data_IF_314920846579
#
_entry.id   IF_314920846579
#
_cell.length_a   1.000
_cell.length_b   1.000
_cell.length_c   1.000
_cell.angle_alpha   90.00
_cell.angle_beta   90.00
_cell.angle_gamma   90.00
#
_symmetry.space_group_name_H-M   'P 1'
#
loop_
_entity.id
_entity.type
_entity.pdbx_description
1 polymer ?
#
# COMPACT_ATOMS: atom_id res chain seq x y z
N UNK A 1 26.53 -29.84 8.34
CA UNK A 1 26.36 -28.79 8.22
C UNK A 1 24.56 -28.54 9.33
N UNK A 2 24.42 -28.75 10.60
CA UNK A 2 23.13 -28.16 10.70
C UNK A 2 22.19 -27.17 10.74
N UNK A 3 21.81 -26.78 9.80
CA UNK A 3 20.79 -25.03 9.97
C UNK A 3 20.20 -24.47 11.05
N UNK A 4 21.03 -24.06 11.87
CA UNK A 4 20.02 -23.68 13.38
C UNK A 4 19.18 -22.74 12.50
N UNK A 5 17.72 -23.49 12.71
CA UNK A 5 16.39 -22.84 12.22
C UNK A 5 16.56 -21.75 13.48
N UNK A 6 16.09 -20.58 13.08
CA UNK A 6 16.02 -19.30 13.69
C UNK A 6 14.84 -19.63 14.30
N UNK A 7 14.80 -19.50 15.45
CA UNK A 7 13.53 -20.14 16.71
C UNK A 7 12.53 -18.77 16.27
N UNK A 8 11.51 -18.66 15.66
CA UNK A 8 10.05 -18.11 15.59
C UNK A 8 10.21 -17.13 17.13
N UNK A 9 10.14 -15.57 16.94
CA UNK A 9 9.97 -15.21 18.46
C UNK A 9 8.92 -15.51 19.08
N UNK A 10 7.56 -16.07 18.40
CA UNK A 10 6.66 -16.79 19.14
C UNK A 10 7.12 -18.24 19.75
N UNK A 11 8.04 -19.07 19.08
CA UNK A 11 8.48 -20.20 20.09
C UNK A 11 9.43 -19.79 21.33
N UNK A 12 10.18 -18.38 21.05
CA UNK A 12 10.82 -18.00 22.34
C UNK A 12 10.24 -17.83 23.32
N UNK A 13 8.66 -16.83 23.27
CA UNK A 13 7.88 -16.28 23.98
C UNK A 13 7.35 -17.62 24.66
N UNK A 14 7.17 -18.51 24.31
CA UNK A 14 6.72 -19.66 24.73
C UNK A 14 7.15 -20.42 25.66
N UNK A 15 8.49 -20.68 25.23
CA UNK A 15 9.62 -21.28 26.50
C UNK A 15 9.77 -20.64 27.22
N UNK A 16 9.57 -19.47 27.51
CA UNK A 16 9.59 -18.21 28.38
C UNK A 16 10.87 -17.37 28.65
N UNK A 17 11.43 -17.72 27.67
CA UNK A 17 13.11 -17.08 27.68
C UNK A 17 13.27 -15.85 27.27
N UNK A 18 12.31 -15.13 26.98
CA UNK A 18 12.04 -13.46 27.01
C UNK A 18 11.40 -12.94 28.29
N UNK A 19 11.86 -11.96 28.47
CA UNK A 19 11.24 -11.32 30.06
C UNK A 19 10.55 -10.40 29.46
N UNK A 20 8.97 -9.96 30.20
CA UNK A 20 8.50 -8.38 29.73
C UNK A 20 8.95 -7.60 29.09
N UNK A 21 9.82 -7.21 30.12
CA UNK A 21 10.95 -6.26 29.80
C UNK A 21 11.74 -6.36 28.14
N UNK A 22 12.32 -6.89 27.74
CA UNK A 22 12.91 -7.30 27.09
C UNK A 22 12.02 -7.36 25.75
N UNK A 23 10.84 -8.44 25.82
CA UNK A 23 9.80 -8.36 24.96
C UNK A 23 9.23 -6.67 24.54
N UNK A 24 9.11 -5.83 25.80
CA UNK A 24 9.07 -4.21 25.49
C UNK A 24 9.95 -3.60 24.95
N UNK A 25 10.86 -3.97 25.36
CA UNK A 25 11.84 -3.15 24.54
C UNK A 25 12.38 -3.13 22.91
N UNK A 26 11.95 -4.59 22.60
CA UNK A 26 12.10 -5.00 21.22
C UNK A 26 10.86 -4.49 20.80
N UNK A 27 9.63 -4.40 21.21
CA UNK A 27 8.39 -3.90 20.13
C UNK A 27 9.02 -2.56 20.15
N UNK A 28 9.26 -1.64 20.81
CA UNK A 28 9.97 -0.23 20.74
C UNK A 28 10.85 -0.01 19.95
N UNK A 29 12.27 -1.32 19.72
CA UNK A 29 13.19 -0.99 18.67
C UNK A 29 12.30 -1.18 17.31
N UNK A 30 11.75 -2.57 16.98
CA UNK A 30 10.60 -2.79 16.18
C UNK A 30 9.97 -1.67 15.56
N UNK A 31 9.14 -0.83 16.63
CA UNK A 31 8.45 -0.13 16.17
C UNK A 31 8.71 1.39 15.75
N UNK A 32 10.17 1.40 15.87
CA UNK A 32 11.10 2.36 15.51
C UNK A 32 11.06 2.25 13.72
N UNK A 33 11.91 0.91 13.58
CA UNK A 33 12.65 0.76 12.49
C UNK A 33 11.41 0.75 11.67
N UNK A 34 9.57 0.08 11.76
CA UNK A 34 9.22 0.01 10.70
C UNK A 34 9.03 1.52 10.72
N UNK A 35 8.86 2.81 11.38
CA UNK A 35 8.86 4.40 10.94
C UNK A 35 9.83 4.11 10.32
N UNK A 36 11.16 3.94 10.15
CA UNK A 36 11.82 4.57 9.20
C UNK A 36 12.20 3.84 7.92
N UNK A 37 11.57 2.69 7.83
CA UNK A 37 11.35 1.87 6.30
C UNK A 37 10.01 2.05 5.64
N UNK A 38 8.98 3.01 6.59
CA UNK A 38 7.65 3.38 6.36
C UNK A 38 8.20 5.05 5.50
N UNK A 39 8.94 5.52 5.84
CA UNK A 39 9.63 7.07 5.40
C UNK A 39 10.63 6.78 4.73
N UNK A 40 11.74 5.71 4.16
CA UNK A 40 12.02 5.50 2.97
C UNK A 40 11.70 4.73 2.15
N UNK A 41 10.31 3.92 2.17
CA UNK A 41 9.29 2.99 1.41
C UNK A 41 8.65 4.94 0.58
N UNK A 42 8.29 5.30 1.39
CA UNK A 42 7.50 6.20 0.42
C UNK A 42 8.28 7.64 -0.40
N UNK A 43 9.76 7.74 0.31
CA UNK A 43 10.50 8.57 -0.58
C UNK A 43 11.01 7.44 -1.78
N UNK A 44 11.21 6.36 -2.00
CA UNK A 44 11.60 5.30 -3.02
C UNK A 44 10.12 5.27 -3.71
N UNK A 45 8.79 5.23 -3.37
CA UNK A 45 7.62 5.13 -3.97
C UNK A 45 7.79 6.93 -5.03
N UNK A 46 8.20 7.67 -4.42
CA UNK A 46 7.98 9.17 -4.78
C UNK A 46 8.96 9.54 -6.41
N UNK A 47 10.32 8.93 -5.80
CA UNK A 47 11.29 8.30 -7.27
C UNK A 47 10.79 8.10 -7.89
N UNK A 48 9.79 6.49 -7.73
CA UNK A 48 9.57 5.52 -8.97
C UNK A 48 8.65 6.27 -9.28
N UNK A 49 7.67 7.00 -8.64
CA UNK A 49 6.73 7.66 -9.16
C UNK A 49 7.11 9.23 -10.14
N UNK A 50 8.07 9.42 -10.30
CA UNK A 50 8.63 10.71 -10.54
C UNK A 50 9.84 10.21 -12.03
N UNK A 51 9.88 8.94 -11.88
CA UNK A 51 10.69 8.18 -13.41
C UNK A 51 10.23 7.02 -14.03
N UNK A 52 8.54 7.02 -13.69
CA UNK A 52 7.95 6.12 -14.93
C UNK A 52 6.61 6.82 -15.39
N UNK A 53 6.39 6.20 -16.54
CA UNK A 53 4.86 6.90 -16.96
C UNK A 53 4.07 6.23 -16.48
N UNK A 54 2.73 6.82 -17.05
CA UNK A 54 1.32 6.00 -16.35
C UNK A 54 1.13 4.88 -16.72
N UNK A 55 0.93 3.97 -16.29
CA UNK A 55 0.72 2.27 -16.32
C UNK A 55 1.71 1.64 -16.76
N UNK A 56 3.10 2.20 -17.05
CA UNK A 56 4.06 1.56 -16.66
C UNK A 56 4.49 0.48 -15.72
N UNK A 57 5.22 -0.66 -16.02
CA UNK A 57 5.91 -1.47 -14.94
C UNK A 57 6.80 -1.92 -14.59
N UNK A 58 8.28 -2.15 -13.82
CA UNK A 58 9.14 -2.19 -13.30
C UNK A 58 8.62 -3.75 -13.10
N UNK A 59 9.81 -5.04 -13.43
CA UNK A 59 9.79 -6.34 -13.08
C UNK A 59 11.55 -6.19 -12.19
N UNK A 60 10.93 -6.72 -11.06
CA UNK A 60 12.58 -6.61 -10.47
C UNK A 60 12.50 -7.89 -10.05
N UNK A 61 13.88 -8.43 -9.28
CA UNK A 61 14.31 -10.11 -8.71
C UNK A 61 13.39 -10.67 -8.13
N UNK A 62 12.49 -9.33 -7.07
CA UNK A 62 11.73 -9.26 -5.80
C UNK A 62 10.33 -8.96 -5.80
N UNK A 63 9.94 -8.49 -7.25
CA UNK A 63 8.48 -8.60 -7.48
C UNK A 63 8.08 -7.46 -8.63
N UNK A 64 6.83 -7.49 -8.42
CA UNK A 64 6.21 -6.07 -9.48
C UNK A 64 6.00 -5.06 -9.04
N UNK A 65 6.38 -4.02 -9.44
CA UNK A 65 5.95 -2.46 -9.43
C UNK A 65 5.23 -2.00 -10.64
N UNK A 66 4.30 -1.16 -10.42
CA UNK A 66 3.48 -0.70 -10.97
C UNK A 66 3.01 1.05 -11.12
N UNK A 67 3.32 1.92 -11.73
CA UNK A 67 2.90 2.82 -11.54
C UNK A 67 1.21 3.27 -11.33
N UNK A 68 0.68 3.76 -10.96
CA UNK A 68 -0.71 4.30 -11.14
C UNK A 68 -1.19 5.46 -10.57
N UNK A 69 -1.76 6.30 -11.95
CA UNK A 69 -2.17 7.04 -11.84
C UNK A 69 -3.06 7.67 -10.85
N UNK A 70 -3.13 8.54 -10.29
CA UNK A 70 -4.52 9.07 -9.42
C UNK A 70 -5.66 9.29 -10.00
N UNK A 71 -6.79 9.06 -9.12
CA UNK A 71 -8.24 9.45 -9.98
C UNK A 71 -8.60 10.80 -9.71
N UNK A 72 -9.07 11.79 -10.55
CA UNK A 72 -9.61 12.83 -10.38
C UNK A 72 -10.95 12.75 -9.72
N UNK A 73 -11.02 13.79 -8.62
CA UNK A 73 -12.30 13.77 -7.77
C UNK A 73 -13.18 13.92 -8.33
N UNK A 74 -14.19 12.70 -8.07
CA UNK A 74 -15.74 12.66 -9.21
C UNK A 74 -16.77 12.06 -8.32
N UNK A 75 -17.94 12.24 -8.57
CA UNK A 75 -19.40 12.16 -7.90
C UNK A 75 -19.82 10.66 -8.69
N UNK A 76 -19.90 9.62 -6.91
CA UNK A 76 -20.22 8.58 -7.37
C UNK A 76 -21.53 7.90 -6.25
N UNK A 77 -22.18 7.03 -6.81
CA UNK A 77 -22.99 6.60 -5.83
C UNK A 77 -22.33 5.55 -5.50
N UNK A 78 -23.42 5.51 -4.20
CA UNK A 78 -22.50 4.78 -2.85
C UNK A 78 -23.60 4.06 -2.25
N UNK A 79 -24.89 4.23 -2.40
CA UNK A 79 -26.08 3.87 -1.90
C UNK A 79 -27.31 4.28 -3.48
N UNK A 80 -26.96 3.22 -4.00
CA UNK A 80 -28.41 3.20 -5.45
C UNK A 80 -29.59 3.41 -4.89
N UNK A 81 -30.19 2.90 -3.68
CA UNK A 81 -31.81 2.88 -3.02
C UNK A 81 -32.11 4.37 -2.79
N UNK A 82 -30.94 4.99 -1.86
CA UNK A 82 -31.16 6.34 -1.29
C UNK A 82 -30.98 7.43 -2.60
N UNK A 83 -30.34 7.35 -3.74
CA UNK A 83 -30.14 7.91 -4.99
C UNK A 83 -31.33 7.76 -5.64
N UNK A 84 -32.21 6.45 -5.86
CA UNK A 84 -33.08 6.40 -6.40
C UNK A 84 -34.25 6.91 -5.96
N UNK A 85 -34.56 7.25 -4.41
CA UNK A 85 -35.65 7.56 -4.15
C UNK A 85 -35.34 9.32 -3.79
N UNK A 86 -34.12 9.85 -4.06
CA UNK A 86 -34.19 11.14 -4.47
C UNK A 86 -34.45 11.59 -5.33
N UNK A 87 -33.91 10.75 -6.12
CA UNK A 87 -34.60 10.94 -7.54
C UNK A 87 -35.83 11.12 -7.99
N UNK A 88 -37.12 10.01 -7.47
CA UNK A 88 -37.99 10.19 -7.64
C UNK A 88 -38.83 11.10 -6.96
N UNK A 89 -38.41 11.79 -5.95
CA UNK A 89 -38.62 13.25 -4.98
C UNK A 89 -38.34 14.35 -5.47
N UNK A 90 -37.45 14.45 -6.48
CA UNK A 90 -36.69 15.64 -6.89
C UNK A 90 -37.61 15.76 -8.60
N UNK A 91 -38.43 14.82 -8.88
CA UNK A 91 -39.24 14.64 -10.34
C UNK A 91 -38.56 14.23 -11.17
N UNK A 92 -37.60 13.21 -11.10
CA UNK A 92 -36.38 12.52 -12.06
C UNK A 92 -37.08 11.40 -12.20
N UNK A 93 -38.60 10.47 -12.24
CA UNK A 93 -38.92 9.76 -12.08
C UNK A 93 -38.43 8.68 -13.22
N UNK A 94 -38.19 9.72 -14.48
CA UNK A 94 -37.86 8.53 -15.71
C UNK A 94 -36.26 8.25 -15.70
N UNK A 95 -35.85 8.76 -14.29
CA UNK A 95 -34.01 8.23 -14.21
C UNK A 95 -34.06 6.89 -13.28
N UNK A 96 -35.43 6.43 -13.04
CA UNK A 96 -35.72 5.18 -12.18
C UNK A 96 -35.98 3.84 -12.95
N UNK A 97 -35.29 2.87 -12.74
CA UNK A 97 -36.14 1.83 -13.11
C UNK A 97 -37.06 1.33 -12.13
N UNK A 98 -37.74 0.35 -13.17
CA UNK A 98 -39.12 -0.48 -12.45
C UNK A 98 -38.90 -1.18 -10.84
N UNK A 99 -37.73 -1.33 -10.51
CA UNK A 99 -37.17 -1.51 -8.90
C UNK A 99 -36.34 -0.25 -8.75
N UNK A 100 -36.57 0.02 -8.07
CA UNK A 100 -36.05 1.37 -6.94
C UNK A 100 -34.51 1.50 -7.27
N UNK A 101 -33.95 1.97 -8.44
CA UNK A 101 -32.49 1.80 -8.83
C UNK A 101 -32.36 2.78 -9.84
N UNK A 102 -31.66 4.02 -9.37
CA UNK A 102 -30.91 4.90 -10.43
C UNK A 102 -30.35 4.05 -11.83
N UNK A 103 -31.30 4.36 -12.75
CA UNK A 103 -30.83 3.86 -14.19
C UNK A 103 -29.22 4.37 -14.44
N UNK A 104 -28.61 3.33 -15.55
CA UNK A 104 -27.06 3.49 -15.47
C UNK A 104 -26.90 4.72 -16.15
N UNK A 105 -27.73 5.60 -17.02
CA UNK A 105 -27.32 6.44 -17.13
C UNK A 105 -27.18 7.96 -16.08
N UNK A 106 -28.10 7.97 -15.00
CA UNK A 106 -27.64 8.64 -14.46
C UNK A 106 -26.67 8.82 -13.21
N UNK A 107 -26.14 7.62 -12.60
CA UNK A 107 -25.07 6.95 -12.05
C UNK A 107 -24.17 7.54 -13.03
N UNK A 108 -23.73 8.10 -14.20
CA UNK A 108 -22.78 8.35 -14.39
C UNK A 108 -21.78 9.81 -13.26
N UNK A 109 -20.69 10.02 -13.21
CA UNK A 109 -20.01 11.11 -12.45
C UNK A 109 -21.00 12.44 -13.28
N UNK A 110 -20.57 12.88 -14.54
CA UNK A 110 -21.39 13.81 -15.26
C UNK A 110 -22.18 13.91 -15.47
N UNK A 111 -23.48 13.12 -15.01
CA UNK A 111 -25.09 13.46 -14.61
C UNK A 111 -24.84 13.56 -13.83
N UNK A 112 -24.55 13.46 -12.52
CA UNK A 112 -24.38 13.71 -11.32
C UNK A 112 -23.95 15.13 -10.98
N UNK A 113 -22.99 15.68 -11.62
CA UNK A 113 -22.13 16.59 -11.41
C UNK A 113 -23.63 17.87 -12.16
N UNK A 114 -23.90 17.46 -13.41
CA UNK A 114 -25.23 18.45 -13.99
C UNK A 114 -26.92 18.48 -13.01
N UNK A 115 -26.42 17.32 -12.43
CA UNK A 115 -27.95 17.27 -10.99
C UNK A 115 -27.57 18.05 -10.02
N UNK A 116 -26.64 18.09 -9.55
CA UNK A 116 -26.02 18.96 -8.11
C UNK A 116 -25.88 20.16 -8.38
N UNK A 117 -25.80 20.76 -10.25
CA UNK A 117 -25.58 21.96 -10.63
C UNK A 117 -27.32 22.72 -10.98
N UNK A 118 -28.58 21.20 -11.13
CA UNK A 118 -29.43 22.17 -11.53
C UNK A 118 -30.30 22.04 -9.87
N UNK A 119 -29.87 21.54 -8.79
CA UNK A 119 -30.05 21.62 -8.07
C UNK A 119 -29.53 22.64 -7.33
N UNK A 120 -28.90 23.60 -7.27
CA UNK A 120 -28.24 24.62 -6.65
C UNK A 120 -27.29 24.45 -6.00
N UNK A 121 -26.35 23.09 -6.24
CA UNK A 121 -25.83 22.30 -5.15
C UNK A 121 -26.09 21.37 -4.32
N UNK A 122 -27.06 21.40 -4.05
CA UNK A 122 -27.50 20.10 -3.28
C UNK A 122 -27.16 18.78 -3.74
N UNK A 123 -26.24 18.04 -2.57
CA UNK A 123 -25.88 16.76 -2.76
C UNK A 123 -27.32 15.58 -2.60
N UNK A 124 -26.94 15.07 -3.92
CA UNK A 124 -28.11 14.02 -3.49
C UNK A 124 -27.87 12.65 -2.61
N UNK A 125 -28.81 12.68 -1.79
CA UNK A 125 -29.13 11.23 -1.28
C UNK A 125 -27.86 9.85 -1.50
N UNK A 126 -27.47 9.18 -0.56
CA UNK A 126 -26.30 8.18 -1.56
C UNK A 126 -25.60 8.25 -2.80
N UNK A 127 -25.25 9.55 -2.56
CA UNK A 127 -24.15 10.03 -3.53
C UNK A 127 -23.09 10.61 -3.01
N UNK A 128 -22.25 10.44 -3.16
CA UNK A 128 -20.60 11.03 -2.46
C UNK A 128 -19.77 11.41 -3.19
N UNK A 129 -19.09 12.80 -3.20
CA UNK A 129 -17.57 13.63 -3.94
C UNK A 129 -16.62 12.62 -3.71
N UNK A 130 -16.37 11.89 -4.60
CA UNK A 130 -15.16 11.19 -4.01
C UNK A 130 -14.26 12.18 -4.17
N UNK A 131 -13.08 11.89 -2.98
CA UNK A 131 -11.53 12.80 -3.48
C UNK A 131 -10.98 12.27 -4.35
N UNK A 132 -10.27 13.16 -5.15
CA UNK A 132 -9.32 12.65 -6.03
C UNK A 132 -8.04 11.85 -4.99
N UNK A 133 -7.29 10.68 -5.53
CA UNK A 133 -6.52 10.12 -5.32
C UNK A 133 -5.36 10.42 -5.57
N UNK A 134 -3.95 10.16 -5.28
CA UNK A 134 -2.63 10.74 -5.51
C UNK A 134 -2.31 9.48 -6.78
N UNK A 135 -1.15 10.29 -7.37
CA UNK A 135 -0.55 8.88 -7.92
C UNK A 135 0.49 8.06 -6.71
N UNK A 136 0.11 6.73 -7.28
CA UNK A 136 0.69 5.60 -6.56
C UNK A 136 1.44 4.27 -6.76
N UNK A 137 2.10 3.72 -6.08
CA UNK A 137 3.17 2.66 -6.46
C UNK A 137 1.72 1.45 -6.64
N UNK A 138 1.80 0.53 -7.11
CA UNK A 138 1.26 -0.89 -6.73
C UNK A 138 2.20 -1.84 -6.56
N UNK A 139 2.71 -2.68 -5.61
CA UNK A 139 3.70 -3.53 -5.55
C UNK A 139 3.00 -5.20 -5.81
N UNK A 140 3.14 -6.03 -6.37
CA UNK A 140 2.38 -7.57 -6.88
C UNK A 140 3.77 -8.39 -6.97
N UNK A 141 3.39 -9.72 -6.74
CA UNK A 141 4.30 -10.81 -6.99
C UNK A 141 5.89 -10.96 -6.25
N UNK A 142 6.00 -10.31 -4.99
CA UNK A 142 6.18 -9.92 -4.36
C UNK A 142 6.73 -11.45 -3.82
N UNK A 143 8.50 -12.34 -3.77
CA UNK A 143 8.64 -13.37 -3.38
C UNK A 143 8.53 -13.39 -1.75
N UNK A 144 8.60 -14.89 -1.16
CA UNK A 144 8.22 -14.63 0.10
C UNK A 144 9.49 -14.52 0.90
N UNK A 145 9.20 -13.99 2.04
CA UNK A 145 10.86 -13.70 2.95
C UNK A 145 11.75 -14.80 3.02
N UNK A 146 10.91 -16.29 3.16
CA UNK A 146 11.58 -17.37 3.28
C UNK A 146 12.32 -17.32 1.64
N UNK A 147 12.54 -17.09 1.21
CA UNK A 147 12.96 -17.19 -0.20
C UNK A 147 14.12 -15.93 -0.34
N UNK A 148 13.87 -15.10 -0.09
CA UNK A 148 14.39 -13.66 0.16
C UNK A 148 15.83 -14.01 1.10
N UNK A 149 15.41 -14.83 2.26
CA UNK A 149 16.33 -15.33 3.23
C UNK A 149 17.72 -16.15 2.21
N UNK A 150 17.02 -16.89 1.26
CA UNK A 150 17.84 -18.00 1.15
C UNK A 150 19.04 -17.13 0.15
N UNK A 151 18.81 -15.77 -0.55
CA UNK A 151 20.02 -15.12 -0.94
C UNK A 151 20.15 -13.92 -0.52
N UNK A 152 21.42 -14.54 -0.17
CA UNK A 152 22.79 -13.70 0.88
C UNK A 152 22.93 -12.24 0.15
N UNK A 153 22.42 -11.85 -0.92
CA UNK A 153 22.94 -10.48 -1.55
C UNK A 153 21.26 -9.35 -1.59
N UNK A 154 20.67 -10.26 -1.18
CA UNK A 154 18.94 -9.60 -0.87
C UNK A 154 18.82 -9.42 0.43
N UNK A 155 19.57 -10.10 1.43
CA UNK A 155 19.86 -9.87 2.86
C UNK A 155 20.65 -9.36 3.31
N UNK A 156 21.91 -8.86 2.73
CA UNK A 156 22.92 -7.81 2.62
C UNK A 156 22.27 -6.56 2.73
N UNK A 157 21.40 -6.45 1.05
CA UNK A 157 20.43 -5.04 0.65
C UNK A 157 19.74 -4.93 1.87
N UNK A 158 19.10 -5.86 2.49
CA UNK A 158 17.97 -5.52 3.51
C UNK A 158 18.86 -5.12 4.57
N UNK A 159 19.53 -5.54 5.01
CA UNK A 159 20.66 -4.93 6.05
C UNK A 159 20.75 -3.31 5.94
N UNK A 160 21.33 -3.00 4.82
CA UNK A 160 22.14 -1.66 4.44
C UNK A 160 20.75 -0.91 4.27
N UNK A 161 19.56 -1.30 3.47
CA UNK A 161 18.10 -0.67 4.16
C UNK A 161 17.44 -0.15 5.13
N UNK A 162 18.31 -1.25 6.42
CA UNK A 162 18.01 -1.03 7.73
C UNK A 162 18.99 -0.22 8.52
N UNK A 163 20.13 0.22 7.74
CA UNK A 163 21.13 1.20 8.09
C UNK A 163 22.37 -0.18 9.18
N UNK A 164 22.11 -1.14 8.77
CA UNK A 164 22.89 -2.28 9.67
C UNK A 164 23.82 -2.51 9.01
N UNK A 165 25.58 -2.18 9.32
CA UNK A 165 26.62 -2.07 8.20
C UNK A 165 26.60 -3.58 8.52
N UNK A 166 26.75 -4.11 7.33
CA UNK A 166 26.88 -5.81 6.94
C UNK A 166 28.36 -5.94 7.25
N UNK A 167 28.51 -6.56 8.47
CA UNK A 167 29.89 -7.03 8.80
C UNK A 167 30.95 -8.46 7.91
N UNK A 168 30.50 -7.93 6.55
CA UNK A 168 30.53 -8.63 5.69
C UNK A 168 32.06 -7.99 5.31
N UNK A 169 31.86 -6.87 5.67
CA UNK A 169 33.53 -6.07 4.98
C UNK A 169 34.44 -6.48 5.85
N UNK A 170 34.49 -6.92 6.96
CA UNK A 170 35.97 -7.17 7.92
C UNK A 170 36.52 -8.75 7.77
N UNK A 171 36.42 -9.28 6.38
CA UNK A 171 36.75 -10.68 6.08
C UNK A 171 38.02 -10.59 5.10
N UNK A 172 38.45 -9.78 4.63
CA UNK A 172 40.34 -9.92 3.44
C UNK A 172 41.13 -8.28 3.73
N UNK A 173 41.55 -8.87 5.25
CA UNK A 173 43.19 -8.27 5.08
C UNK A 173 43.67 -8.99 6.52
N UNK A 174 43.99 -10.64 5.98
CA UNK A 174 44.52 -11.13 6.95
C UNK A 174 45.25 -12.26 6.35
N UNK A 175 46.71 -11.76 5.01
CA UNK A 175 47.49 -12.42 4.29
C UNK A 175 48.46 -11.46 4.06
N UNK A 176 50.13 -11.58 3.88
CA UNK A 176 50.65 -10.94 4.21
C UNK A 176 51.38 -9.93 5.01
N UNK A 177 51.48 -9.92 6.10
CA UNK A 177 53.33 -9.66 6.82
C UNK A 177 53.77 -11.21 7.23
N UNK A 178 54.02 -12.22 6.30
CA UNK A 178 55.49 -12.51 6.70
C UNK A 178 56.75 -12.17 5.68
N UNK A 179 57.50 -11.47 6.37
CA UNK A 179 58.57 -11.29 5.50
C UNK A 179 60.04 -10.76 6.63
#
# INVERSE_FOLDING_TARGET
MASKTMKDISDELADGEITLYEAAEQITLVTSMQKLLKQRLDALKEFVTASLDPKEHLTTHTGVVTYKRGAEPKWRVKDPQAFAIWLEEHGESESVEQVLVPAEHVTQPAAIEHLVHQYKGEQPDGVEFAGGTSDTIAISKVKAWSDIFEDQQMVDAAAQMLGIESSAANKEEDEWDKI
#
